data_IF_025683091333
#
_entry.id   IF_025683091333
#
_cell.length_a   1.000
_cell.length_b   1.000
_cell.length_c   1.000
_cell.angle_alpha   90.00
_cell.angle_beta   90.00
_cell.angle_gamma   90.00
#
_symmetry.space_group_name_H-M   'P 1'
#
loop_
_entity.id
_entity.type
_entity.pdbx_description
1 polymer ?
#
# COMPACT_ATOMS: atom_id res chain seq x y z
N UNK A 1 15.34 -19.33 -31.81
CA UNK A 1 15.76 -19.24 -32.42
C UNK A 1 16.50 -18.80 -33.22
N UNK A 2 17.38 -17.77 -33.61
CA UNK A 2 18.47 -17.78 -34.16
C UNK A 2 19.64 -18.28 -33.00
N UNK A 3 19.86 -17.96 -31.78
CA UNK A 3 20.69 -18.07 -30.86
C UNK A 3 20.57 -19.64 -30.31
N UNK A 4 19.67 -20.02 -30.50
CA UNK A 4 19.78 -21.60 -30.69
C UNK A 4 20.18 -22.41 -31.71
N UNK A 5 19.95 -21.96 -32.70
CA UNK A 5 20.28 -22.70 -33.80
C UNK A 5 22.15 -22.14 -33.84
N UNK A 6 22.74 -21.01 -33.38
CA UNK A 6 24.14 -20.86 -33.35
C UNK A 6 25.01 -21.85 -32.04
N UNK A 7 24.23 -22.27 -30.95
CA UNK A 7 24.15 -23.01 -30.20
C UNK A 7 24.82 -24.64 -30.71
N UNK A 8 23.36 -25.05 -31.59
CA UNK A 8 23.55 -26.26 -32.11
C UNK A 8 24.59 -26.43 -33.13
N UNK A 9 24.79 -25.54 -34.01
CA UNK A 9 26.05 -25.36 -35.08
C UNK A 9 27.47 -25.68 -34.73
N UNK A 10 27.09 -25.19 -32.98
CA UNK A 10 28.37 -25.21 -32.93
C UNK A 10 28.92 -26.50 -32.07
N UNK A 11 27.74 -27.25 -31.11
CA UNK A 11 27.97 -28.36 -31.02
C UNK A 11 27.73 -29.38 -31.97
N UNK A 12 27.11 -29.43 -33.75
CA UNK A 12 27.72 -30.13 -34.75
C UNK A 12 29.27 -30.76 -35.13
N UNK A 13 30.12 -29.99 -34.70
CA UNK A 13 31.24 -29.41 -35.20
C UNK A 13 32.25 -30.69 -34.73
N UNK A 14 32.90 -31.18 -35.25
CA UNK A 14 33.88 -32.62 -35.19
C UNK A 14 35.31 -32.67 -34.46
N UNK A 15 35.62 -31.41 -34.50
CA UNK A 15 36.46 -31.04 -32.75
C UNK A 15 36.40 -29.70 -32.35
N UNK A 16 36.20 -30.38 -31.40
CA UNK A 16 35.50 -28.80 -30.29
C UNK A 16 36.71 -28.79 -29.19
N UNK A 17 37.26 -27.25 -29.40
CA UNK A 17 38.13 -26.83 -28.23
C UNK A 17 37.36 -26.35 -26.84
N UNK A 18 38.22 -26.33 -26.03
CA UNK A 18 37.00 -25.65 -24.42
C UNK A 18 36.36 -24.04 -24.94
N UNK A 19 36.75 -22.95 -25.90
CA UNK A 19 36.24 -21.96 -25.60
C UNK A 19 34.58 -22.19 -26.92
N UNK A 20 34.97 -23.39 -27.24
CA UNK A 20 34.02 -23.62 -28.37
C UNK A 20 32.85 -23.77 -27.55
N UNK A 21 32.98 -25.20 -26.64
CA UNK A 21 32.00 -24.97 -25.47
C UNK A 21 31.23 -24.44 -24.81
N UNK A 22 32.36 -23.41 -24.59
CA UNK A 22 31.95 -22.24 -23.30
C UNK A 22 31.36 -21.44 -24.19
N UNK A 23 31.15 -20.63 -25.78
CA UNK A 23 30.50 -19.98 -26.33
C UNK A 23 29.54 -20.73 -26.83
N UNK A 24 29.40 -22.15 -26.89
CA UNK A 24 27.83 -22.51 -26.71
C UNK A 24 27.10 -22.87 -25.57
N UNK A 25 27.37 -22.75 -24.46
CA UNK A 25 26.87 -22.73 -23.05
C UNK A 25 26.65 -21.26 -22.83
N UNK A 26 27.17 -20.33 -22.94
CA UNK A 26 26.73 -18.87 -22.96
C UNK A 26 25.63 -18.36 -23.85
N UNK A 27 25.78 -18.94 -25.50
CA UNK A 27 24.84 -18.93 -26.28
C UNK A 27 23.23 -19.64 -25.29
N UNK A 28 23.25 -20.95 -25.37
CA UNK A 28 22.11 -21.65 -24.56
C UNK A 28 21.37 -20.55 -23.46
N UNK A 29 22.93 -20.34 -22.55
CA UNK A 29 22.29 -19.45 -21.45
C UNK A 29 21.43 -17.93 -22.09
N UNK A 30 21.96 -17.60 -22.73
CA UNK A 30 21.93 -15.98 -23.63
C UNK A 30 20.36 -16.54 -24.11
N UNK A 31 20.07 -17.60 -24.66
CA UNK A 31 18.71 -18.11 -25.18
C UNK A 31 17.83 -18.29 -24.22
N UNK A 32 17.98 -19.34 -23.31
CA UNK A 32 16.94 -19.47 -22.07
C UNK A 32 16.65 -17.99 -21.49
N UNK A 33 18.10 -17.21 -21.14
CA UNK A 33 17.40 -15.73 -20.73
C UNK A 33 16.42 -14.94 -21.71
N UNK A 34 17.12 -14.98 -22.91
CA UNK A 34 15.98 -14.49 -24.05
C UNK A 34 14.18 -15.08 -23.83
N UNK A 35 14.51 -16.20 -23.67
CA UNK A 35 13.00 -17.15 -23.81
C UNK A 35 12.52 -16.60 -22.19
N UNK A 36 13.38 -16.39 -21.43
CA UNK A 36 12.30 -15.82 -19.94
C UNK A 36 11.76 -14.17 -20.15
N UNK A 37 12.33 -13.52 -21.33
CA UNK A 37 12.34 -12.03 -21.58
C UNK A 37 11.28 -12.44 -22.90
N UNK A 38 11.29 -13.28 -23.54
CA UNK A 38 9.70 -13.36 -24.89
C UNK A 38 8.36 -12.90 -24.16
N UNK A 39 7.77 -12.25 -25.03
CA UNK A 39 7.31 -10.64 -24.83
C UNK A 39 6.18 -10.49 -23.75
N UNK A 40 6.00 -9.45 -22.84
CA UNK A 40 4.82 -9.27 -22.34
C UNK A 40 3.64 -8.95 -23.40
N UNK A 41 2.38 -9.42 -22.54
CA UNK A 41 1.54 -10.15 -23.42
C UNK A 41 0.65 -8.93 -23.58
N UNK A 42 0.89 -8.48 -24.64
CA UNK A 42 0.26 -6.84 -25.00
C UNK A 42 -1.15 -6.49 -24.25
N UNK A 43 -2.06 -7.95 -24.60
CA UNK A 43 -3.20 -8.00 -24.25
C UNK A 43 -3.81 -8.21 -22.55
N UNK A 44 -3.06 -8.82 -22.21
CA UNK A 44 -2.50 -9.00 -20.45
C UNK A 44 -2.51 -7.68 -19.60
N UNK A 45 -1.56 -6.74 -20.50
CA UNK A 45 -0.96 -5.03 -20.38
C UNK A 45 -2.18 -4.03 -20.62
N UNK A 46 -2.34 -4.04 -21.54
CA UNK A 46 -3.74 -3.63 -22.34
C UNK A 46 -4.91 -3.38 -20.96
N UNK A 47 -5.17 -4.29 -20.65
CA UNK A 47 -6.12 -5.15 -19.54
C UNK A 47 -5.82 -4.68 -18.72
N UNK A 48 -4.54 -4.52 -18.14
CA UNK A 48 -3.62 -4.32 -16.40
C UNK A 48 -4.06 -2.60 -16.47
N UNK A 49 -3.32 -1.79 -17.64
CA UNK A 49 -3.50 -0.76 -17.74
C UNK A 49 -5.30 -0.17 -18.20
N UNK A 50 -6.27 -0.87 -18.58
CA UNK A 50 -7.62 -0.38 -18.48
C UNK A 50 -8.00 -0.42 -17.28
N UNK A 51 -7.45 -1.48 -16.10
CA UNK A 51 -8.50 -1.78 -15.23
C UNK A 51 -7.84 -0.63 -13.93
N UNK A 52 -6.39 -0.32 -14.15
CA UNK A 52 -5.98 0.83 -13.42
C UNK A 52 -6.36 1.87 -13.99
N UNK A 53 -6.66 2.24 -15.04
CA UNK A 53 -7.36 3.80 -15.25
C UNK A 53 -9.23 3.48 -14.61
N UNK A 54 -9.53 2.71 -15.13
CA UNK A 54 -10.89 1.93 -14.41
C UNK A 54 -10.36 2.82 -12.16
N UNK A 55 -9.73 2.16 -11.26
CA UNK A 55 -9.25 2.20 -10.54
C UNK A 55 -9.66 3.55 -10.16
N UNK A 56 -8.62 4.43 -10.92
CA UNK A 56 -8.00 5.90 -10.65
C UNK A 56 -9.85 6.50 -10.32
N UNK A 57 -10.39 6.47 -12.12
CA UNK A 57 -11.38 6.93 -11.98
C UNK A 57 -12.73 6.93 -10.74
N UNK A 58 -12.84 5.15 -10.50
CA UNK A 58 -13.19 5.08 -9.52
C UNK A 58 -13.33 5.93 -7.71
N UNK A 59 -11.66 5.81 -8.03
CA UNK A 59 -11.21 6.38 -6.83
C UNK A 59 -11.69 8.17 -6.60
N UNK A 60 -11.21 8.63 -7.63
CA UNK A 60 -11.00 10.11 -8.04
C UNK A 60 -12.66 10.52 -7.93
N UNK A 61 -13.57 9.64 -8.56
CA UNK A 61 -15.11 9.95 -8.43
C UNK A 61 -15.63 10.08 -6.67
N UNK A 62 -14.96 9.23 -6.05
CA UNK A 62 -15.97 9.12 -4.53
C UNK A 62 -14.98 10.39 -3.74
N UNK A 63 -13.41 10.74 -4.37
CA UNK A 63 -13.02 11.77 -3.83
C UNK A 63 -13.45 12.76 -3.78
N UNK A 64 -13.97 13.17 -5.39
CA UNK A 64 -14.99 14.22 -5.26
C UNK A 64 -16.36 14.62 -4.91
N UNK A 65 -16.81 13.37 -4.76
CA UNK A 65 -18.12 13.53 -3.69
C UNK A 65 -17.91 13.49 -2.45
N UNK A 66 -16.63 13.58 -1.73
CA UNK A 66 -16.49 13.58 -0.04
C UNK A 66 -16.05 14.89 0.22
N UNK A 67 -15.41 15.57 -1.24
CA UNK A 67 -14.44 16.88 -1.07
C UNK A 67 -13.53 16.58 -0.43
N UNK A 68 -12.76 15.93 -1.05
CA UNK A 68 -11.10 15.57 -0.77
C UNK A 68 -10.54 15.44 -2.09
N UNK A 69 -9.50 15.23 -1.93
CA UNK A 69 -8.16 14.85 -3.18
C UNK A 69 -6.78 14.78 -2.47
N UNK A 70 -6.26 13.83 -3.41
CA UNK A 70 -5.28 13.17 -2.92
C UNK A 70 -4.39 13.54 -2.68
N UNK A 71 -3.74 13.02 -1.71
CA UNK A 71 -2.07 13.66 -1.85
C UNK A 71 -0.93 12.73 -1.74
N UNK A 72 -0.09 12.67 -2.59
CA UNK A 72 1.04 11.32 -2.84
C UNK A 72 1.89 11.45 -1.51
N UNK A 73 1.63 10.07 -1.34
CA UNK A 73 2.75 9.47 -0.08
C UNK A 73 3.79 8.63 -1.41
N UNK A 74 5.01 8.68 -0.68
CA UNK A 74 6.28 8.13 -1.61
C UNK A 74 5.67 6.37 -1.85
N UNK A 75 5.96 5.83 -2.81
CA UNK A 75 5.52 4.11 -3.06
C UNK A 75 6.34 3.68 -2.58
N UNK A 76 6.83 3.67 -1.10
CA UNK A 76 7.43 2.27 0.06
C UNK A 76 6.69 1.65 0.64
N UNK A 77 7.64 0.80 1.25
CA UNK A 77 6.78 -0.03 2.07
C UNK A 77 6.03 0.59 3.36
N UNK A 78 6.12 1.68 3.49
CA UNK A 78 5.95 2.88 4.61
C UNK A 78 4.55 3.38 4.28
N UNK A 79 4.35 3.53 2.78
CA UNK A 79 2.75 4.31 2.13
C UNK A 79 2.06 4.50 3.52
N UNK A 80 1.30 2.71 3.56
CA UNK A 80 0.05 2.91 4.74
C UNK A 80 0.08 4.22 5.89
N UNK A 81 1.16 3.80 6.72
CA UNK A 81 1.98 4.58 7.96
C UNK A 81 1.89 5.73 7.55
N UNK A 82 2.92 6.42 6.55
CA UNK A 82 2.92 7.37 6.37
C UNK A 82 1.72 8.34 5.61
N UNK A 83 0.53 7.61 5.19
CA UNK A 83 -0.57 8.48 4.98
C UNK A 83 -1.85 8.16 6.03
N UNK A 84 -1.71 7.37 6.74
CA UNK A 84 -2.41 7.41 8.28
C UNK A 84 -1.50 8.90 9.23
N UNK A 85 -0.18 8.85 9.46
CA UNK A 85 0.67 9.80 10.30
C UNK A 85 0.13 10.82 9.61
N UNK A 86 0.05 11.12 8.51
CA UNK A 86 -0.12 12.67 8.07
C UNK A 86 -1.40 13.16 8.43
N UNK A 87 -2.51 11.88 8.17
CA UNK A 87 -4.02 12.16 8.18
C UNK A 87 -4.25 12.95 10.01
N UNK A 88 -3.44 12.01 10.72
CA UNK A 88 -3.33 12.27 11.97
C UNK A 88 -2.80 13.76 12.39
N UNK A 89 -2.20 14.08 11.69
CA UNK A 89 -0.99 15.69 11.51
C UNK A 89 -2.47 16.56 11.09
N UNK A 90 -3.24 16.53 10.01
CA UNK A 90 -3.96 17.14 9.40
C UNK A 90 -5.30 16.99 10.64
N UNK A 91 -5.39 16.08 10.63
CA UNK A 91 -6.70 16.06 12.19
C UNK A 91 -6.23 17.02 14.10
N UNK A 92 -4.98 17.37 13.94
CA UNK A 92 -4.61 17.78 15.32
C UNK A 92 -4.28 16.53 16.70
N UNK A 93 -4.75 15.36 15.70
CA UNK A 93 -4.11 14.57 16.66
C UNK A 93 -3.48 14.02 17.34
N UNK A 94 -1.95 14.11 16.04
CA UNK A 94 -0.71 13.98 16.57
C UNK A 94 -0.17 15.63 15.94
N UNK A 95 0.80 15.41 17.05
CA UNK A 95 1.91 16.81 16.43
C UNK A 95 2.68 16.67 15.51
N UNK A 96 2.74 17.50 14.10
CA UNK A 96 3.46 17.46 13.25
C UNK A 96 4.71 16.55 13.18
N UNK A 97 5.37 17.12 14.03
CA UNK A 97 6.61 16.36 14.92
C UNK A 97 6.93 14.87 14.99
N UNK A 98 5.97 14.32 15.25
CA UNK A 98 5.62 13.32 15.86
C UNK A 98 4.77 12.52 15.05
N UNK A 99 4.08 13.29 14.39
CA UNK A 99 3.25 12.15 13.12
C UNK A 99 3.96 11.29 12.18
N UNK A 100 5.09 10.43 12.55
CA UNK A 100 6.00 9.82 11.48
C UNK A 100 5.38 8.12 11.27
N UNK A 101 5.78 7.89 10.16
CA UNK A 101 5.66 6.59 10.08
C UNK A 101 6.54 5.42 11.24
N UNK A 102 6.94 6.00 11.76
CA UNK A 102 7.27 5.00 12.74
C UNK A 102 6.40 5.05 13.69
N UNK A 103 6.11 5.93 13.95
CA UNK A 103 5.33 6.41 15.70
C UNK A 103 4.17 5.60 15.17
N UNK A 104 3.15 5.59 13.87
CA UNK A 104 2.05 4.54 13.44
C UNK A 104 2.52 3.13 13.32
N UNK A 105 3.65 2.92 12.71
CA UNK A 105 3.78 1.34 12.69
C UNK A 105 4.24 0.66 13.84
N UNK A 106 4.55 1.88 15.36
CA UNK A 106 4.56 1.29 16.68
C UNK A 106 3.11 0.99 17.64
N UNK A 107 2.16 2.28 16.99
CA UNK A 107 1.14 2.41 17.38
C UNK A 107 0.16 0.84 17.27
N UNK A 108 0.04 0.90 15.88
CA UNK A 108 -0.52 -0.94 15.42
C UNK A 108 0.22 -1.87 15.80
N UNK A 109 1.15 -1.73 15.95
CA UNK A 109 1.75 -3.27 16.28
C UNK A 109 1.95 -2.95 18.26
N UNK A 110 1.99 -2.06 18.88
CA UNK A 110 1.61 -2.13 20.30
C UNK A 110 0.36 -2.69 20.40
N UNK A 111 -0.61 -2.25 19.66
CA UNK A 111 -2.01 -2.45 20.09
C UNK A 111 -2.42 -3.75 19.35
N UNK A 112 -1.66 -4.28 18.30
CA UNK A 112 -2.15 -5.71 18.05
C UNK A 112 -1.47 -6.47 18.86
N UNK A 113 -0.47 -6.53 19.93
CA UNK A 113 0.09 -6.98 20.99
C UNK A 113 -0.55 -7.21 22.27
N UNK A 114 -1.62 -6.21 22.45
CA UNK A 114 -2.67 -6.03 23.37
C UNK A 114 -3.41 -6.42 23.64
N UNK A 115 -4.17 -6.87 22.40
CA UNK A 115 -5.57 -7.01 21.73
C UNK A 115 -4.89 -8.66 20.83
N UNK A 116 -4.35 -9.63 21.01
CA UNK A 116 -4.02 -10.68 19.86
C UNK A 116 -5.48 -11.75 19.52
N UNK A 117 -6.38 -12.07 20.37
CA UNK A 117 -7.44 -12.64 19.66
C UNK A 117 -8.71 -11.89 18.84
N UNK A 118 -8.47 -10.51 18.79
CA UNK A 118 -8.79 -9.47 17.75
C UNK A 118 -8.34 -9.12 16.57
N UNK A 119 -6.89 -9.91 16.32
CA UNK A 119 -6.06 -9.95 14.96
C UNK A 119 -5.60 -11.46 14.65
N UNK A 120 -5.33 -11.83 15.58
CA UNK A 120 -4.60 -13.25 15.19
C UNK A 120 -5.38 -14.29 13.75
N UNK A 121 -7.12 -14.39 14.00
CA UNK A 121 -7.79 -15.04 13.11
C UNK A 121 -7.86 -14.20 12.00
N UNK A 122 -7.11 -13.43 11.67
CA UNK A 122 -7.09 -12.77 10.44
C UNK A 122 -5.82 -12.81 9.75
N UNK A 123 -4.93 -12.91 10.25
CA UNK A 123 -3.25 -13.04 9.99
C UNK A 123 -3.19 -14.21 9.16
N UNK A 124 -2.13 -14.16 8.43
CA UNK A 124 -1.71 -15.53 7.32
C UNK A 124 -0.95 -16.40 8.06
N UNK A 125 -1.18 -18.04 8.45
CA UNK A 125 -0.63 -18.54 9.20
C UNK A 125 0.12 -20.01 7.95
N UNK A 126 0.88 -20.55 8.54
CA UNK A 126 1.42 -21.70 7.78
C UNK A 126 0.89 -22.84 8.54
N UNK A 127 0.73 -22.91 10.06
CA UNK A 127 0.30 -23.72 10.67
C UNK A 127 -0.40 -24.84 10.64
N UNK A 128 -0.72 -25.84 11.08
CA UNK A 128 -2.01 -26.86 10.18
C UNK A 128 -3.15 -26.12 11.09
N UNK A 129 -3.32 -25.33 12.07
CA UNK A 129 -4.78 -24.76 12.69
C UNK A 129 -5.37 -24.06 11.94
N UNK A 130 -4.24 -23.29 11.16
CA UNK A 130 -4.37 -21.96 9.68
C UNK A 130 -4.19 -20.56 10.94
N UNK A 131 -3.77 -20.96 11.87
CA UNK A 131 -3.58 -19.47 12.72
C UNK A 131 -1.94 -19.40 13.50
N UNK A 132 -1.93 -18.40 13.74
CA UNK A 132 -0.46 -17.92 14.75
C UNK A 132 -0.28 -18.72 16.03
N UNK A 133 0.55 -19.45 15.93
CA UNK A 133 1.10 -19.00 18.11
C UNK A 133 1.32 -17.90 18.11
N UNK A 134 1.68 -17.90 19.64
CA UNK A 134 1.98 -16.62 20.25
C UNK A 134 3.15 -15.92 19.74
N UNK A 135 4.13 -16.75 19.78
CA UNK A 135 5.35 -16.67 19.11
C UNK A 135 5.50 -15.96 17.77
N UNK A 136 4.91 -16.54 16.80
CA UNK A 136 4.91 -16.51 15.88
C UNK A 136 4.33 -14.73 15.65
N UNK A 137 2.72 -14.46 16.31
CA UNK A 137 2.10 -13.26 16.56
C UNK A 137 3.17 -12.06 17.14
N UNK A 138 3.69 -12.70 18.25
CA UNK A 138 4.74 -11.67 18.76
C UNK A 138 6.04 -11.21 17.16
N UNK A 139 6.11 -11.87 16.76
CA UNK A 139 7.42 -11.80 15.77
C UNK A 139 6.57 -11.08 14.42
N UNK A 140 5.23 -11.09 14.22
CA UNK A 140 4.27 -10.43 13.26
C UNK A 140 4.89 -8.81 13.68
N UNK A 141 4.15 -9.11 14.82
CA UNK A 141 4.17 -7.60 15.57
C UNK A 141 5.56 -6.93 15.30
N UNK A 142 6.61 -7.22 15.98
CA UNK A 142 7.90 -7.08 15.64
C UNK A 142 8.30 -6.86 13.92
N UNK A 143 7.68 -7.40 13.30
CA UNK A 143 8.20 -6.69 12.18
C UNK A 143 7.48 -5.60 11.44
N UNK A 144 6.56 -5.79 12.24
CA UNK A 144 5.38 -4.33 11.16
C UNK A 144 5.80 -3.42 11.97
N UNK A 145 6.35 -3.27 13.59
CA UNK A 145 7.15 -2.23 13.69
C UNK A 145 8.30 -1.71 13.09
N UNK A 146 9.21 -2.85 12.92
CA UNK A 146 10.33 -2.47 13.22
C UNK A 146 10.94 -2.70 11.18
N UNK A 147 9.97 -2.72 10.52
CA UNK A 147 10.48 -3.04 8.83
C UNK A 147 9.78 -2.14 8.02
N UNK A 148 10.21 -2.48 7.14
CA UNK A 148 9.06 -2.18 5.78
C UNK A 148 8.35 -2.85 5.47
N UNK A 149 7.51 -3.87 6.08
CA UNK A 149 6.83 -4.71 5.57
C UNK A 149 5.20 -3.92 5.67
N UNK A 150 4.59 -3.89 4.18
CA UNK A 150 3.61 -3.66 3.73
C UNK A 150 2.76 -3.75 4.78
N UNK A 151 1.89 -2.51 5.29
CA UNK A 151 0.55 -3.38 6.33
C UNK A 151 -0.42 -3.19 5.40
N UNK A 152 -2.01 -3.41 6.15
CA UNK A 152 -3.18 -3.82 5.26
C UNK A 152 -4.37 -3.61 6.55
N UNK A 153 -5.33 -4.34 6.44
CA UNK A 153 -6.96 -4.23 7.05
C UNK A 153 -6.42 -4.46 8.69
N UNK A 154 -5.17 -5.67 9.23
CA UNK A 154 -5.49 -5.51 10.53
C UNK A 154 -4.92 -4.68 10.95
N UNK A 155 -3.94 -3.67 10.43
CA UNK A 155 -2.88 -2.70 10.64
C UNK A 155 -3.48 -1.63 10.49
N UNK A 156 -4.81 -0.99 9.39
CA UNK A 156 -5.73 -0.17 9.53
C UNK A 156 -6.48 -0.07 10.95
N UNK A 157 -7.09 -1.60 10.89
CA UNK A 157 -8.18 -1.87 12.10
C UNK A 157 -7.46 -1.37 13.54
N UNK A 158 -5.86 -1.93 13.71
CA UNK A 158 -5.41 -1.84 15.03
C UNK A 158 -4.89 0.05 15.22
N UNK A 159 -4.67 0.39 13.84
CA UNK A 159 -4.46 2.51 13.96
C UNK A 159 -5.96 3.28 14.39
N UNK A 160 -6.92 2.14 14.20
CA UNK A 160 -8.36 2.98 14.25
C UNK A 160 -8.70 3.12 15.85
N UNK A 161 -8.48 1.70 16.16
CA UNK A 161 -8.27 1.81 17.78
C UNK A 161 -7.55 2.38 18.92
N UNK A 162 -5.94 2.37 18.03
CA UNK A 162 -5.51 2.69 19.29
C UNK A 162 -4.89 4.39 18.88
N UNK A 163 -5.92 5.43 17.91
CA UNK A 163 -5.81 6.18 18.22
C UNK A 163 -7.32 6.99 18.15
N UNK A 164 -8.32 5.74 18.16
CA UNK A 164 -9.77 5.81 18.72
C UNK A 164 -10.23 7.17 17.80
N UNK A 165 -10.09 6.75 16.39
CA UNK A 165 -10.67 7.65 15.10
C UNK A 165 -10.84 6.88 14.00
N UNK A 166 -11.87 6.73 13.33
CA UNK A 166 -12.62 6.16 11.83
C UNK A 166 -11.66 6.39 10.76
N UNK A 167 -11.19 5.43 10.56
CA UNK A 167 -10.22 5.14 9.00
C UNK A 167 -11.56 4.57 8.25
N UNK A 168 -11.30 5.53 6.95
CA UNK A 168 -12.21 5.63 6.00
C UNK A 168 -10.44 5.33 4.59
N UNK A 169 -11.11 3.67 3.85
CA UNK A 169 -10.34 3.62 2.71
C UNK A 169 -10.58 3.84 1.75
N UNK A 170 -10.85 4.64 0.60
CA UNK A 170 -11.33 4.80 -0.81
C UNK A 170 -10.94 3.97 -1.45
N UNK A 171 -11.40 3.34 -1.95
CA UNK A 171 -10.58 2.61 -3.42
C UNK A 171 -11.46 1.75 -4.45
N UNK A 172 -11.13 1.23 -6.03
CA UNK A 172 -11.76 1.13 -6.80
C UNK A 172 -12.51 0.25 -6.87
N UNK A 173 -12.40 -1.18 -6.06
CA UNK A 173 -13.65 -1.94 -5.82
C UNK A 173 -14.80 -1.47 -5.10
N UNK A 174 -15.98 -2.15 -5.14
CA UNK A 174 -16.94 -2.19 -3.97
C UNK A 174 -17.04 -2.86 -2.82
N UNK A 175 -17.44 -2.55 -1.61
CA UNK A 175 -18.05 -1.04 -1.62
C UNK A 175 -16.67 0.37 -1.84
N UNK A 176 -16.39 1.14 -2.26
CA UNK A 176 -15.90 2.24 -2.40
C UNK A 176 -15.26 3.29 -0.96
N UNK A 177 -16.28 2.77 -0.38
CA UNK A 177 -14.96 3.38 0.79
C UNK A 177 -15.48 2.10 1.90
N UNK A 178 -14.50 1.91 2.59
CA UNK A 178 -14.45 1.01 3.72
C UNK A 178 -14.13 1.47 4.66
N UNK A 179 -14.83 1.76 5.76
CA UNK A 179 -15.09 1.86 7.29
C UNK A 179 -14.27 1.34 8.02
N UNK A 180 -13.73 1.76 8.67
CA UNK A 180 -13.08 1.05 10.24
C UNK A 180 -13.47 1.85 11.10
N UNK A 181 -14.01 1.58 11.94
CA UNK A 181 -14.79 2.44 13.57
C UNK A 181 -13.79 1.41 14.54
N UNK A 182 -13.33 2.53 15.69
CA UNK A 182 -12.75 2.60 17.07
C UNK A 182 -14.15 1.26 17.81
N UNK A 183 -13.62 0.20 18.62
CA UNK A 183 -14.37 -0.66 19.02
C UNK A 183 -15.97 -0.01 20.33
N UNK A 184 -15.45 1.17 20.35
CA UNK A 184 -16.08 2.18 21.54
C UNK A 184 -16.81 2.97 20.92
N UNK A 185 -16.85 3.15 19.53
CA UNK A 185 -17.98 4.51 18.84
C UNK A 185 -19.11 3.46 18.71
N UNK A 186 -20.61 3.81 18.75
CA UNK A 186 -21.53 3.08 18.25
C UNK A 186 -21.66 3.65 17.15
N UNK A 187 -21.75 2.66 16.41
CA UNK A 187 -22.18 2.89 14.45
C UNK A 187 -22.85 3.31 14.05
N UNK A 188 -23.92 4.40 14.89
CA UNK A 188 -24.48 5.07 15.01
C UNK A 188 -24.30 7.00 15.19
N UNK A 189 -23.47 6.93 16.00
CA UNK A 189 -22.72 7.94 16.38
C UNK A 189 -22.04 8.85 15.13
N UNK A 190 -22.63 10.12 14.56
CA UNK A 190 -22.26 11.24 14.14
C UNK A 190 -20.64 11.65 14.38
N UNK A 191 -20.36 10.48 13.64
CA UNK A 191 -18.44 11.08 14.00
C UNK A 191 -18.52 12.31 13.03
N UNK A 192 -18.46 13.39 13.12
CA UNK A 192 -17.99 14.87 12.89
C UNK A 192 -17.19 14.68 11.04
N UNK A 193 -17.70 14.65 10.40
CA UNK A 193 -17.32 14.51 8.61
C UNK A 193 -15.82 15.11 8.97
N UNK A 194 -14.91 16.16 9.47
CA UNK A 194 -13.77 16.30 10.28
C UNK A 194 -12.99 15.84 11.19
N UNK A 195 -13.80 14.92 11.61
CA UNK A 195 -12.64 13.79 12.84
C UNK A 195 -12.08 12.46 11.95
N UNK A 196 -12.21 11.97 10.93
CA UNK A 196 -12.36 10.71 10.39
C UNK A 196 -10.69 10.92 8.91
N UNK A 197 -9.87 10.36 9.51
CA UNK A 197 -8.61 9.64 8.79
C UNK A 197 -9.28 9.05 7.59
N UNK A 198 -9.00 9.85 6.38
CA UNK A 198 -9.35 9.48 4.97
C UNK A 198 -8.10 9.21 4.27
N UNK A 199 -8.10 7.79 3.41
CA UNK A 199 -7.02 7.44 2.89
C UNK A 199 -7.60 6.80 1.50
N UNK A 200 -6.63 7.19 0.31
CA UNK A 200 -7.09 6.08 -0.44
C UNK A 200 -5.67 4.35 -1.12
N UNK A 201 -6.72 3.67 -1.05
CA UNK A 201 -6.15 2.23 -1.54
C UNK A 201 -6.27 1.90 -3.38
N UNK A 202 -4.60 1.93 -3.85
CA UNK A 202 -4.58 1.49 -4.95
C UNK A 202 -3.98 0.16 -5.52
N UNK A 203 -4.58 -0.42 -5.78
CA UNK A 203 -3.82 -2.01 -6.56
C UNK A 203 -2.98 -2.37 -7.74
N UNK A 204 -3.28 -1.15 -8.32
CA UNK A 204 -2.82 -0.99 -10.01
C UNK A 204 -2.36 0.03 -10.28
N UNK A 205 -2.25 1.14 -9.44
CA UNK A 205 -1.85 2.27 -9.60
C UNK A 205 -0.07 2.72 -10.21
N UNK A 206 0.61 1.75 -9.79
CA UNK A 206 2.18 2.07 -9.43
C UNK A 206 3.10 0.66 -10.01
N UNK A 207 2.55 0.03 -10.70
CA UNK A 207 3.11 -1.36 -11.24
C UNK A 207 3.87 -2.32 -10.50
N UNK A 208 4.21 -1.88 -8.73
CA UNK A 208 4.96 -2.86 -8.09
C UNK A 208 3.75 -3.07 -6.82
N UNK A 209 2.55 -2.97 -7.20
CA UNK A 209 1.58 -3.56 -6.17
C UNK A 209 0.50 -2.48 -5.46
N UNK A 210 0.52 -2.35 -4.48
CA UNK A 210 -0.59 -2.26 -3.33
C UNK A 210 0.06 -1.05 -3.26
N UNK A 211 -0.77 0.10 -2.83
CA UNK A 211 -0.17 1.53 -2.28
C UNK A 211 -1.49 2.54 -1.65
N UNK A 212 -1.05 2.71 -0.44
CA UNK A 212 -2.02 4.07 0.00
C UNK A 212 -0.96 5.25 -0.15
N UNK A 213 -2.19 6.43 -0.26
CA UNK A 213 -2.18 8.01 -0.42
C UNK A 213 -3.04 8.15 0.73
N UNK A 214 -2.45 9.45 0.93
CA UNK A 214 -3.84 10.49 2.02
C UNK A 214 -4.12 10.93 1.21
N UNK A 215 -5.72 11.34 1.74
CA UNK A 215 -6.74 12.55 1.51
C UNK A 215 -7.21 13.73 2.28
N UNK A 216 -6.94 14.89 1.32
CA UNK A 216 -6.98 15.71 2.19
C UNK A 216 -8.00 16.67 1.60
N UNK A 217 -8.63 17.65 2.57
CA UNK A 217 -9.86 18.43 2.08
C UNK A 217 -9.61 19.37 0.65
N UNK A 218 -10.69 19.25 0.06
CA UNK A 218 -10.26 20.52 -1.37
C UNK A 218 -10.87 22.01 -0.11
N UNK A 219 -10.05 22.75 -0.78
CA UNK A 219 -10.26 23.87 0.52
C UNK A 219 -11.46 24.32 -0.51
N UNK A 220 -12.29 24.56 0.51
CA UNK A 220 -13.77 25.30 0.06
C UNK A 220 -13.45 26.68 -0.10
N UNK A 221 -14.40 27.22 -0.98
CA UNK A 221 -14.38 28.75 -1.62
C UNK A 221 -14.44 29.97 -0.36
N UNK A 222 -15.10 29.27 0.73
CA UNK A 222 -15.15 29.80 2.13
C UNK A 222 -13.88 30.05 2.56
N UNK A 223 -13.00 28.85 2.82
CA UNK A 223 -12.21 29.40 3.75
C UNK A 223 -10.93 29.81 3.05
N UNK A 224 -10.80 30.32 2.04
CA UNK A 224 -10.07 31.25 1.08
C UNK A 224 -10.76 32.51 1.56
N UNK A 225 -11.66 32.92 1.59
CA UNK A 225 -12.56 33.79 2.09
C UNK A 225 -11.91 34.60 3.01
N UNK A 226 -12.22 33.31 4.33
CA UNK A 226 -12.03 33.51 5.55
C UNK A 226 -10.65 33.81 5.59
N UNK A 227 -9.41 33.27 5.17
CA UNK A 227 -7.90 33.51 5.43
C UNK A 227 -7.97 35.30 5.02
N UNK A 228 -8.54 35.93 3.96
CA UNK A 228 -8.56 36.61 3.35
C UNK A 228 -8.55 37.80 3.92
N UNK A 229 -9.72 37.94 4.84
CA UNK A 229 -10.17 38.35 6.30
C UNK A 229 -10.02 38.14 7.64
N UNK A 230 -8.89 37.72 7.55
CA UNK A 230 -8.27 37.40 9.27
C UNK A 230 -7.25 38.52 9.12
N UNK A 231 -7.65 39.48 10.30
CA UNK A 231 -6.87 40.38 10.60
C UNK A 231 -5.30 39.98 11.00
N UNK A 232 -4.44 40.44 10.33
CA UNK A 232 -2.66 39.63 11.13
C UNK A 232 -2.99 40.60 12.03
N UNK A 233 -2.57 40.31 13.50
CA UNK A 233 -2.41 40.79 14.37
C UNK A 233 -0.79 41.23 14.50
N UNK A 234 -0.06 42.78 14.62
CA UNK A 234 0.60 43.15 14.60
C UNK A 234 1.12 42.80 16.06
N UNK A 235 2.87 43.10 16.28
CA UNK A 235 3.96 42.37 17.13
C UNK A 235 3.24 43.35 18.73
#
# INVERSE_FOLDING_TARGET
MQLEKVADDIDAAPKQDSKSRHKARQARKAAALADKFTPVDADADAKLEKEAREEERIINRTCDELGVKMHEINPDGHCLFSAVAEQLAILGILPSAEATYEATRRAAADYMQTHPDDFIPFLPSDSETGLMSPQEFENYCATVRDTAVWGGEPEIQALSRAYNVPIHVIQGESPHVVVHNPSDIPKTSDVKAEQVVRISYHRRMYGLGEHYNSLRPKRSLTDGIKAIFSPSSPP
#
